data_IF_642089652718
#
_entry.id   IF_642089652718
#
_cell.length_a   1.000
_cell.length_b   1.000
_cell.length_c   1.000
_cell.angle_alpha   90.00
_cell.angle_beta   90.00
_cell.angle_gamma   90.00
#
_symmetry.space_group_name_H-M   'P 1'
#
loop_
_entity.id
_entity.type
_entity.pdbx_description
1 polymer ?
#
# COMPACT_ATOMS: atom_id res chain seq x y z
N UNK A 1 -1.60 -5.80 -7.92
CA UNK A 1 -1.32 -6.47 -6.63
C UNK A 1 -0.25 -6.83 -6.41
N UNK A 2 0.92 -7.22 -5.40
CA UNK A 2 1.83 -7.70 -4.69
C UNK A 2 1.60 -8.62 -4.09
N UNK A 3 2.03 -9.53 -4.43
CA UNK A 3 1.47 -10.84 -3.93
C UNK A 3 2.98 -11.53 -2.87
N UNK A 4 2.97 -11.92 -1.80
CA UNK A 4 3.64 -12.70 -0.63
C UNK A 4 3.62 -14.07 -0.40
N UNK A 5 4.36 -14.73 -0.59
CA UNK A 5 3.78 -16.23 0.24
C UNK A 5 4.41 -15.88 1.57
N UNK A 6 3.44 -17.04 2.49
CA UNK A 6 3.74 -16.77 3.88
C UNK A 6 3.36 -18.34 3.61
N UNK A 7 3.78 -19.14 5.20
CA UNK A 7 3.68 -20.32 5.73
C UNK A 7 1.78 -20.67 5.11
N UNK A 8 1.32 -20.03 5.75
CA UNK A 8 -0.08 -20.61 5.72
C UNK A 8 -0.96 -20.64 4.52
N UNK A 9 -0.36 -19.72 3.68
CA UNK A 9 -0.78 -18.94 2.21
C UNK A 9 -0.39 -17.79 1.55
N UNK A 10 -0.73 -16.91 1.79
CA UNK A 10 -0.43 -15.47 0.91
C UNK A 10 -1.13 -14.32 1.56
N UNK A 11 -0.08 -13.32 1.29
CA UNK A 11 -0.06 -12.38 1.95
C UNK A 11 -0.45 -11.27 0.12
N UNK A 12 -0.97 -10.20 0.25
CA UNK A 12 -1.18 -9.23 -0.62
C UNK A 12 -1.48 -7.84 -0.16
N UNK A 13 -0.59 -6.47 -0.92
CA UNK A 13 -0.76 -5.23 -1.07
C UNK A 13 -1.62 -5.16 -2.03
N UNK A 14 -2.62 -4.78 -1.88
CA UNK A 14 -3.59 -4.16 -3.13
C UNK A 14 -4.04 -2.78 -3.31
N UNK A 15 -3.57 -2.31 -3.74
CA UNK A 15 -4.08 -0.73 -4.14
C UNK A 15 -5.79 -0.41 -4.80
N UNK A 16 -6.25 0.16 -3.99
CA UNK A 16 -7.69 0.39 -4.68
C UNK A 16 -7.89 2.54 -4.65
N UNK A 17 -8.39 2.74 -5.32
CA UNK A 17 -8.92 3.88 -6.00
C UNK A 17 -10.34 4.16 -5.41
N UNK A 18 -10.64 4.92 -4.58
CA UNK A 18 -11.89 4.92 -3.97
C UNK A 18 -12.11 6.28 -3.81
N UNK A 19 -13.53 7.35 -3.51
CA UNK A 19 -13.55 8.53 -3.10
C UNK A 19 -14.06 8.77 -1.60
N UNK A 20 -13.49 9.34 -0.92
CA UNK A 20 -13.51 9.49 0.58
C UNK A 20 -15.09 10.49 0.88
N UNK A 21 -15.06 10.39 1.97
CA UNK A 21 -16.68 11.01 2.76
C UNK A 21 -17.10 12.33 1.89
N UNK A 22 -15.72 13.02 1.51
CA UNK A 22 -16.45 14.38 0.91
C UNK A 22 -16.17 14.73 -0.64
N UNK A 23 -16.27 13.05 -0.87
CA UNK A 23 -16.07 12.63 -2.68
C UNK A 23 -14.72 12.79 -2.92
N UNK A 24 -13.74 13.19 -2.41
CA UNK A 24 -12.37 13.19 -3.46
C UNK A 24 -11.88 11.88 -3.80
N UNK A 25 -11.11 11.54 -4.83
CA UNK A 25 -10.41 10.18 -5.06
C UNK A 25 -9.06 9.96 -4.18
N UNK A 26 -9.46 9.06 -3.28
CA UNK A 26 -8.06 9.09 -3.28
C UNK A 26 -7.61 7.18 -3.71
N UNK A 27 -6.28 7.18 -3.30
CA UNK A 27 -5.50 5.61 -3.48
C UNK A 27 -4.87 5.12 -2.49
N UNK A 28 -5.01 4.16 -1.87
CA UNK A 28 -4.67 3.43 -0.96
C UNK A 28 -3.58 1.92 -0.77
N UNK A 29 -2.98 1.44 -0.32
CA UNK A 29 -2.78 0.37 0.03
C UNK A 29 -3.63 -0.32 1.22
N UNK A 30 -4.04 -1.68 0.70
CA UNK A 30 -4.85 -2.56 1.39
C UNK A 30 -3.89 -3.66 1.57
N UNK A 31 -4.11 -4.44 2.97
CA UNK A 31 -3.48 -5.70 3.13
C UNK A 31 -4.57 -6.74 3.23
N UNK A 32 -4.33 -7.91 1.90
CA UNK A 32 -5.31 -9.03 2.07
C UNK A 32 -4.31 -10.07 2.20
N UNK A 33 -5.46 -10.81 2.71
CA UNK A 33 -4.66 -12.68 2.98
C UNK A 33 -5.29 -13.67 2.17
N UNK A 34 -4.76 -14.46 1.89
CA UNK A 34 -5.48 -15.69 1.13
C UNK A 34 -5.08 -16.62 1.28
N UNK A 35 -5.72 -17.93 2.01
CA UNK A 35 -5.38 -19.36 1.86
C UNK A 35 -4.74 -20.18 0.70
N UNK A 36 -5.81 -19.88 -0.21
CA UNK A 36 -5.75 -20.59 -1.78
C UNK A 36 -5.38 -19.61 -2.63
N UNK A 37 -4.93 -18.29 -2.62
CA UNK A 37 -4.50 -17.61 -3.52
C UNK A 37 -5.30 -17.31 -4.68
N UNK A 38 -6.64 -17.49 -4.29
CA UNK A 38 -8.01 -17.28 -5.74
C UNK A 38 -8.71 -16.24 -4.89
N UNK A 39 -9.73 -16.68 -3.60
CA UNK A 39 -10.45 -15.68 -2.69
C UNK A 39 -9.28 -15.19 -1.89
N UNK A 40 -9.66 -14.00 -1.75
CA UNK A 40 -8.62 -12.61 -1.06
C UNK A 40 -10.10 -11.76 0.17
N UNK A 41 -9.30 -11.73 1.29
CA UNK A 41 -10.01 -11.01 2.23
C UNK A 41 -9.05 -10.22 2.97
N UNK A 42 -9.44 -9.07 3.51
CA UNK A 42 -9.07 -8.08 4.48
C UNK A 42 -8.44 -8.51 5.27
N UNK A 43 -6.98 -8.38 5.64
CA UNK A 43 -5.96 -8.35 6.38
C UNK A 43 -6.40 -7.56 7.44
N UNK A 44 -6.93 -6.53 7.31
CA UNK A 44 -7.08 -4.95 8.24
C UNK A 44 -8.57 -4.56 8.47
N UNK A 45 -8.58 -4.21 8.88
CA UNK A 45 -10.21 -3.14 8.81
C UNK A 45 -9.74 -1.90 8.11
N UNK A 46 -8.80 -1.30 7.77
CA UNK A 46 -8.29 0.08 7.88
C UNK A 46 -7.75 -0.02 6.40
N UNK A 47 -6.80 0.80 5.71
CA UNK A 47 -5.64 0.59 4.65
C UNK A 47 -4.58 0.54 5.47
N UNK A 48 -3.46 -0.49 5.14
CA UNK A 48 -1.95 -0.27 5.53
C UNK A 48 -1.61 1.14 5.11
N UNK A 49 -1.49 1.78 4.30
CA UNK A 49 -1.02 2.91 4.06
C UNK A 49 -2.08 4.00 3.25
N UNK A 50 -3.05 4.72 3.80
CA UNK A 50 -3.74 5.79 3.09
C UNK A 50 -2.65 7.01 2.94
N UNK A 51 -3.77 8.24 1.95
CA UNK A 51 -3.43 9.28 2.11
C UNK A 51 -3.23 9.93 3.62
N UNK A 52 -2.58 11.17 3.76
CA UNK A 52 -2.32 11.60 4.93
C UNK A 52 -1.33 12.86 4.33
N UNK A 53 -1.51 14.01 5.89
CA UNK A 53 -0.96 15.43 5.58
C UNK A 53 0.32 15.30 4.47
N UNK A 54 0.79 16.48 4.23
CA UNK A 54 2.15 17.02 3.61
C UNK A 54 1.69 16.10 2.35
N UNK A 55 3.47 15.62 2.14
CA UNK A 55 3.72 15.09 0.51
C UNK A 55 2.64 13.87 0.41
N UNK A 56 2.30 13.19 0.54
CA UNK A 56 1.35 12.20 0.06
C UNK A 56 -0.34 12.53 -0.01
N UNK A 57 -0.54 13.58 0.50
CA UNK A 57 -2.29 13.79 0.97
C UNK A 57 -2.88 13.05 0.07
N UNK A 58 -2.33 12.74 -1.22
CA UNK A 58 -3.85 12.65 -2.46
C UNK A 58 -3.60 11.36 -3.05
N UNK A 59 -2.46 10.48 -2.97
CA UNK A 59 -2.63 9.30 -3.60
C UNK A 59 -1.12 8.18 -3.25
N UNK A 60 -1.59 7.25 -2.83
CA UNK A 60 -1.06 6.08 -2.54
C UNK A 60 -1.15 5.07 -3.44
N UNK A 61 0.04 4.85 -3.98
CA UNK A 61 0.02 3.66 -4.94
C UNK A 61 1.01 2.69 -5.54
N UNK A 62 1.08 2.14 -6.34
CA UNK A 62 1.79 1.04 -6.60
C UNK A 62 3.69 0.87 -5.67
N UNK A 63 3.71 -0.20 -5.41
CA UNK A 63 4.10 -0.41 -4.30
C UNK A 63 4.88 -2.45 -4.24
N UNK A 64 6.18 -2.16 -3.77
CA UNK A 64 6.88 -3.33 -4.02
C UNK A 64 7.23 -3.75 -2.51
N UNK A 65 7.14 -5.01 -1.70
CA UNK A 65 7.59 -4.85 -0.43
C UNK A 65 8.50 -6.38 -0.56
N UNK A 66 9.44 -5.94 0.38
CA UNK A 66 10.72 -7.34 0.45
C UNK A 66 11.39 -7.04 1.87
N UNK A 67 11.46 -7.95 2.28
CA UNK A 67 12.10 -8.68 3.34
C UNK A 67 13.53 -8.65 3.17
N UNK A 68 14.40 -8.31 4.15
CA UNK A 68 15.64 -8.14 4.34
C UNK A 68 16.06 -9.36 5.09
N UNK A 69 16.66 -10.37 5.20
CA UNK A 69 17.24 -11.60 6.09
C UNK A 69 17.74 -10.79 6.93
N UNK A 70 19.22 -10.04 7.04
CA UNK A 70 20.45 -9.91 7.62
C UNK A 70 19.90 -8.40 8.45
N UNK A 71 18.69 -7.87 8.28
CA UNK A 71 18.03 -7.35 9.09
C UNK A 71 17.02 -7.64 9.85
N UNK A 72 16.33 -8.51 9.43
CA UNK A 72 15.12 -9.20 9.90
C UNK A 72 13.99 -8.20 9.57
N UNK A 73 14.05 -8.00 8.63
CA UNK A 73 13.09 -6.29 9.02
C UNK A 73 12.22 -5.90 7.00
N UNK A 74 11.10 -6.21 6.83
CA UNK A 74 10.34 -6.06 5.97
C UNK A 74 10.88 -3.97 5.07
N UNK A 75 11.01 -4.28 4.46
CA UNK A 75 10.53 -2.74 3.64
C UNK A 75 9.41 -2.63 2.35
N UNK A 76 8.96 -1.90 2.92
CA UNK A 76 7.21 -1.38 1.68
C UNK A 76 8.56 -0.07 0.91
N UNK A 77 8.26 -0.17 -0.27
CA UNK A 77 7.97 1.10 -0.98
C UNK A 77 7.62 1.28 -2.23
N UNK A 78 6.57 2.72 -2.03
CA UNK A 78 5.62 2.71 -2.33
C UNK A 78 5.77 4.26 -3.41
N UNK A 79 5.09 4.38 -4.44
CA UNK A 79 4.64 6.06 -4.63
C UNK A 79 3.40 6.69 -4.23
N UNK A 80 3.92 8.06 -3.90
CA UNK A 80 2.78 8.58 -3.47
C UNK A 80 2.64 10.38 -3.77
N UNK A 81 1.70 10.95 -3.90
CA UNK A 81 1.91 12.41 -4.60
C UNK A 81 0.84 13.22 -3.61
N UNK A 82 0.98 14.99 -3.40
CA UNK A 82 0.29 15.87 -3.15
C UNK A 82 -0.88 16.10 -3.48
N UNK A 83 -1.01 15.79 -4.92
CA UNK A 83 -2.16 16.58 -5.93
C UNK A 83 -2.56 15.46 -6.93
N UNK A 84 -3.89 15.55 -7.00
CA UNK A 84 -4.43 14.59 -8.08
C UNK A 84 -4.42 15.08 -9.56
N UNK A 85 -4.28 16.03 -9.92
CA UNK A 85 -3.93 16.97 -11.07
C UNK A 85 -2.35 16.29 -11.28
N UNK A 86 -1.76 15.81 -12.75
CA UNK A 86 -0.58 15.54 -13.19
C UNK A 86 -0.06 16.32 -13.26
N UNK A 87 0.12 17.98 -13.74
CA UNK A 87 0.94 18.30 -13.88
C UNK A 87 1.33 19.35 -12.66
N UNK A 88 0.22 19.01 -11.68
CA UNK A 88 0.60 19.84 -10.72
C UNK A 88 0.98 19.12 -8.99
N UNK A 89 0.67 17.74 -9.03
CA UNK A 89 0.91 17.04 -8.20
C UNK A 89 2.38 16.65 -8.61
N UNK A 90 3.11 16.85 -7.50
CA UNK A 90 4.60 15.91 -7.26
C UNK A 90 4.32 14.44 -6.84
N UNK A 91 5.03 13.55 -7.85
CA UNK A 91 5.26 12.49 -7.05
C UNK A 91 6.56 11.70 -6.98
N UNK A 92 6.87 11.44 -5.31
CA UNK A 92 8.16 10.92 -5.10
C UNK A 92 7.61 8.97 -4.69
N UNK A 93 9.12 8.79 -4.58
CA UNK A 93 8.73 7.18 -3.90
C UNK A 93 9.23 7.39 -2.49
N UNK A 94 8.78 7.10 -1.26
CA UNK A 94 8.71 6.80 -0.23
C UNK A 94 8.91 4.97 0.58
N UNK A 95 9.56 5.25 1.64
CA UNK A 95 9.45 3.52 2.33
C UNK A 95 9.61 3.25 3.57
N UNK A 96 8.55 2.56 4.31
CA UNK A 96 8.03 2.40 5.12
C UNK A 96 8.78 0.98 5.58
N UNK A 97 9.06 0.74 6.90
CA UNK A 97 10.11 -0.31 7.51
C UNK A 97 9.19 -1.06 8.38
N UNK A 98 9.25 -2.41 8.81
CA UNK A 98 9.03 -3.08 10.06
C UNK A 98 9.63 -4.38 10.48
N UNK A 99 10.18 -4.20 11.80
CA UNK A 99 10.58 -5.27 12.01
C UNK A 99 9.56 -6.58 11.73
N UNK A 100 10.12 -8.21 11.31
CA UNK A 100 9.32 -9.32 11.75
C UNK A 100 8.96 -9.79 13.07
#
# INVERSE_FOLDING_TARGET
MKVIRADDGFVALQNKIYRDRTGTSRSALFLLRSADGARWERALPAPLLAPDEGWRRSHVYACDARFRESESRWYLYYNARDGWHKARGRERIGRLHASA
#
